data_IF_836605622132
#
_entry.id   IF_836605622132
#
_cell.length_a   1.000
_cell.length_b   1.000
_cell.length_c   1.000
_cell.angle_alpha   90.00
_cell.angle_beta   90.00
_cell.angle_gamma   90.00
#
_symmetry.space_group_name_H-M   'P 1'
#
loop_
_entity.id
_entity.type
_entity.pdbx_description
1 polymer ?
#
# COMPACT_ATOMS: atom_id res chain seq x y z
N UNK A 1 14.82 -12.40 -19.53
CA UNK A 1 13.90 -11.12 -19.04
C UNK A 1 13.59 -11.35 -17.62
N UNK A 2 13.03 -9.94 -17.16
CA UNK A 2 12.25 -10.20 -15.35
C UNK A 2 10.78 -10.57 -15.95
N UNK A 3 10.10 -11.23 -15.96
CA UNK A 3 8.48 -11.63 -16.53
C UNK A 3 7.83 -10.62 -15.34
N UNK A 4 6.71 -10.07 -16.24
CA UNK A 4 5.84 -9.20 -15.12
C UNK A 4 4.83 -10.09 -14.31
N UNK A 5 4.40 -9.78 -12.79
CA UNK A 5 3.45 -10.59 -12.00
C UNK A 5 2.50 -9.65 -12.05
N UNK A 6 2.80 -8.53 -11.56
CA UNK A 6 1.47 -7.33 -11.31
C UNK A 6 1.43 -6.37 -12.69
N UNK A 7 0.74 -6.34 -13.95
CA UNK A 7 0.83 -5.37 -14.93
C UNK A 7 0.85 -3.96 -14.54
N UNK A 8 1.35 -2.95 -15.43
CA UNK A 8 1.63 -1.41 -15.14
C UNK A 8 0.27 -1.40 -14.66
N UNK A 9 -0.21 -0.02 -13.91
CA UNK A 9 -1.39 0.54 -13.52
C UNK A 9 -2.13 0.97 -14.90
N UNK A 10 -3.36 0.61 -14.88
CA UNK A 10 -4.10 0.94 -15.93
C UNK A 10 -5.52 1.54 -15.73
N UNK A 11 -6.59 2.07 -16.60
CA UNK A 11 -7.55 2.50 -16.38
C UNK A 11 -8.91 2.09 -15.12
N UNK A 12 -8.25 0.22 -15.26
CA UNK A 12 -9.25 0.10 -13.64
C UNK A 12 -8.71 0.31 -12.50
N UNK A 13 -7.27 0.87 -12.13
CA UNK A 13 -6.88 2.03 -11.14
C UNK A 13 -7.71 2.83 -10.63
N UNK A 14 -8.13 3.71 -11.68
CA UNK A 14 -9.16 5.04 -11.37
C UNK A 14 -10.37 4.49 -11.22
N UNK A 15 -11.63 3.52 -10.96
CA UNK A 15 -12.76 2.94 -10.46
C UNK A 15 -12.87 2.82 -8.97
N UNK A 16 -13.72 3.13 -8.77
CA UNK A 16 -14.12 2.99 -6.98
C UNK A 16 -14.97 4.43 -6.18
N UNK A 17 -14.91 4.48 -5.54
CA UNK A 17 -15.84 5.01 -4.56
C UNK A 17 -14.79 6.07 -3.43
N UNK A 18 -15.05 7.46 -3.63
CA UNK A 18 -14.65 8.20 -2.43
C UNK A 18 -15.57 8.01 -0.80
N UNK A 19 -14.49 7.80 -0.04
CA UNK A 19 -15.42 7.23 1.45
C UNK A 19 -15.46 8.72 1.94
N UNK A 20 -16.36 8.91 2.75
CA UNK A 20 -16.65 10.11 3.73
C UNK A 20 -16.22 9.80 5.21
N UNK A 21 -15.55 11.25 5.83
CA UNK A 21 -15.23 11.05 7.43
C UNK A 21 -14.19 11.95 7.48
N UNK A 22 -13.85 12.23 8.89
CA UNK A 22 -13.52 13.48 9.14
C UNK A 22 -12.23 12.84 9.65
N UNK A 23 -10.76 12.98 8.91
CA UNK A 23 -9.34 12.92 9.26
C UNK A 23 -8.89 13.03 10.69
N UNK A 24 -8.49 12.44 11.59
CA UNK A 24 -7.30 12.84 12.62
C UNK A 24 -5.87 12.94 12.31
N UNK A 25 -5.49 12.57 11.08
CA UNK A 25 -3.57 13.06 11.42
C UNK A 25 -3.73 13.99 10.64
N UNK A 26 -2.61 14.33 10.49
CA UNK A 26 -2.06 15.80 10.00
C UNK A 26 -0.70 15.40 8.77
N UNK A 27 -0.85 16.84 8.32
CA UNK A 27 -0.18 16.89 6.74
C UNK A 27 1.66 17.21 7.54
N UNK A 28 2.58 16.44 7.36
CA UNK A 28 3.95 17.60 7.59
C UNK A 28 5.00 16.89 6.66
N UNK A 29 5.70 17.89 6.43
CA UNK A 29 7.00 17.41 5.31
C UNK A 29 8.06 16.47 6.09
N UNK A 30 8.52 15.51 4.94
CA UNK A 30 9.68 14.71 5.47
C UNK A 30 10.71 14.42 4.44
N UNK A 31 11.82 14.87 4.89
CA UNK A 31 12.74 15.74 3.33
C UNK A 31 12.19 15.90 2.30
N UNK A 32 11.47 17.18 2.65
CA UNK A 32 10.52 18.11 1.80
C UNK A 32 9.41 17.31 0.64
N UNK A 33 9.24 16.19 1.19
CA UNK A 33 7.81 15.28 0.70
C UNK A 33 6.54 15.07 1.88
N UNK A 34 5.63 15.50 1.27
CA UNK A 34 4.24 15.78 1.79
C UNK A 34 3.79 14.66 2.80
N UNK A 35 3.58 14.15 3.76
CA UNK A 35 3.62 13.19 4.72
C UNK A 35 2.30 12.50 5.47
N UNK A 36 1.30 12.12 5.32
CA UNK A 36 0.42 12.39 6.04
C UNK A 36 0.65 11.58 7.70
N UNK A 37 0.51 11.61 8.58
CA UNK A 37 1.11 11.24 10.12
C UNK A 37 0.00 11.10 11.04
N UNK A 38 -0.53 10.04 10.40
CA UNK A 38 -1.70 9.29 12.14
C UNK A 38 -1.09 9.02 13.00
N UNK A 39 -1.20 9.19 14.45
CA UNK A 39 -0.93 8.86 15.41
C UNK A 39 -2.06 8.13 16.78
N UNK A 40 -1.53 6.93 17.26
CA UNK A 40 -2.50 6.66 18.06
C UNK A 40 -2.65 7.07 19.71
N UNK A 41 -4.05 6.93 19.98
CA UNK A 41 -4.09 7.75 20.91
C UNK A 41 -3.10 7.60 22.01
N UNK A 42 -2.68 8.57 23.03
CA UNK A 42 -1.59 8.55 23.70
C UNK A 42 -2.02 7.59 24.77
N UNK A 43 -0.97 6.40 25.11
CA UNK A 43 -0.86 5.15 26.03
C UNK A 43 -1.46 4.41 24.87
N UNK A 44 -1.73 4.56 24.02
CA UNK A 44 -2.42 2.99 23.09
C UNK A 44 -1.57 2.95 21.83
N UNK A 45 0.28 3.15 21.89
CA UNK A 45 1.15 2.84 20.81
C UNK A 45 1.62 1.60 21.17
N UNK A 46 1.58 0.80 20.15
CA UNK A 46 2.16 -0.29 20.44
C UNK A 46 4.07 -0.46 19.46
N UNK A 47 4.63 0.85 19.69
CA UNK A 47 5.74 1.25 19.77
C UNK A 47 6.42 1.16 18.02
N UNK A 48 5.69 0.87 17.08
CA UNK A 48 6.03 0.36 15.77
C UNK A 48 5.58 1.33 15.01
N UNK A 49 6.00 1.71 13.81
CA UNK A 49 5.84 2.46 12.55
C UNK A 49 5.53 1.77 11.41
N UNK A 50 3.91 2.38 11.12
CA UNK A 50 3.94 1.63 9.65
C UNK A 50 4.17 2.57 8.37
N UNK A 51 4.58 2.31 7.36
CA UNK A 51 4.80 2.64 6.63
C UNK A 51 3.90 2.91 5.16
N UNK A 52 2.96 3.52 4.56
CA UNK A 52 1.80 3.73 3.99
C UNK A 52 2.03 4.24 2.49
N UNK A 53 2.25 3.62 1.57
CA UNK A 53 1.83 3.48 0.04
C UNK A 53 0.92 3.09 -0.48
N UNK A 54 0.20 4.26 -0.86
CA UNK A 54 -1.04 4.80 -1.46
C UNK A 54 -1.46 4.01 -3.39
N UNK A 55 -2.29 4.09 -3.36
CA UNK A 55 -2.80 3.72 -4.91
C UNK A 55 -2.55 5.12 -5.49
N UNK A 56 -2.64 5.11 -6.67
CA UNK A 56 -2.61 5.98 -7.57
C UNK A 56 -3.35 7.12 -7.67
N UNK A 57 -4.27 7.45 -6.55
CA UNK A 57 -4.88 8.67 -6.26
C UNK A 57 -4.12 9.22 -5.14
N UNK A 58 -2.77 9.04 -4.73
CA UNK A 58 -2.00 9.39 -3.52
C UNK A 58 -2.85 9.46 -2.32
N UNK A 59 -2.27 10.81 -1.66
CA UNK A 59 -2.82 11.00 -0.40
C UNK A 59 -3.97 11.37 -0.49
N UNK A 60 -5.21 11.20 -0.29
CA UNK A 60 -6.57 11.30 -0.49
C UNK A 60 -7.49 11.55 0.59
N UNK A 61 -9.02 11.38 0.68
CA UNK A 61 -8.96 11.10 1.86
C UNK A 61 -9.70 9.72 2.04
N UNK A 62 -9.88 8.82 1.42
CA UNK A 62 -9.67 7.18 1.58
C UNK A 62 -8.70 6.64 2.40
N UNK A 63 -7.39 7.26 1.52
CA UNK A 63 -6.16 7.08 2.56
C UNK A 63 -5.99 7.53 3.99
N UNK A 64 -6.21 8.59 4.16
CA UNK A 64 -6.20 9.17 5.77
C UNK A 64 -7.27 8.37 6.11
N UNK A 65 -8.51 7.96 5.99
CA UNK A 65 -9.20 7.28 6.88
C UNK A 65 -8.26 6.11 7.60
N UNK A 66 -7.91 5.45 6.47
CA UNK A 66 -7.13 4.24 6.59
C UNK A 66 -5.82 4.34 7.71
N UNK A 67 -5.33 4.81 7.06
CA UNK A 67 -4.38 5.45 7.93
C UNK A 67 -4.67 5.69 9.60
N UNK A 68 -5.81 6.77 9.78
CA UNK A 68 -5.99 6.69 11.01
C UNK A 68 -6.64 5.53 11.69
N UNK A 69 -7.59 4.21 11.13
CA UNK A 69 -7.91 3.36 11.26
C UNK A 69 -6.95 2.14 11.90
N UNK A 70 -5.25 2.29 11.15
CA UNK A 70 -4.18 1.53 11.63
C UNK A 70 -3.58 2.15 12.49
N UNK A 71 -3.80 3.92 12.64
CA UNK A 71 -3.44 4.55 14.21
C UNK A 71 -4.22 3.95 15.28
N UNK A 72 -5.55 3.99 15.32
CA UNK A 72 -6.40 3.47 16.03
C UNK A 72 -6.35 1.89 16.67
N UNK A 73 -5.18 1.23 16.02
CA UNK A 73 -4.65 -0.16 16.11
C UNK A 73 -3.01 0.15 16.94
N UNK A 74 -2.83 1.16 16.96
CA UNK A 74 -1.86 1.33 17.98
C UNK A 74 -0.69 2.05 16.93
N UNK A 75 -0.38 1.71 15.33
CA UNK A 75 0.28 2.05 14.53
C UNK A 75 0.60 3.52 14.16
N UNK A 76 2.04 4.09 14.43
CA UNK A 76 2.11 5.74 14.19
C UNK A 76 2.28 5.06 12.57
N UNK A 77 1.72 5.84 11.84
CA UNK A 77 1.12 5.46 10.44
C UNK A 77 1.68 6.74 9.31
N UNK A 78 2.45 6.58 8.77
CA UNK A 78 3.27 7.57 7.76
C UNK A 78 2.82 7.22 6.23
N UNK A 79 2.21 7.93 5.72
CA UNK A 79 1.77 7.88 4.65
C UNK A 79 2.64 8.91 3.85
N UNK A 80 2.95 8.95 2.47
CA UNK A 80 3.92 9.19 1.54
C UNK A 80 3.35 9.91 0.33
N UNK A 81 3.20 11.21 0.07
CA UNK A 81 3.29 11.85 -1.16
C UNK A 81 4.55 11.39 -2.19
N UNK A 82 4.52 10.57 -2.71
CA UNK A 82 5.54 9.89 -3.40
C UNK A 82 5.36 10.69 -5.13
N UNK A 83 4.17 11.16 -5.41
CA UNK A 83 3.90 12.18 -6.55
C UNK A 83 4.16 13.42 -6.52
N UNK A 84 4.58 13.78 -5.48
CA UNK A 84 4.54 15.33 -5.05
C UNK A 84 3.60 16.26 -5.56
N UNK A 85 2.76 16.14 -4.63
CA UNK A 85 1.79 16.83 -5.16
C UNK A 85 0.55 17.08 -6.62
N UNK A 86 1.38 15.69 -7.40
CA UNK A 86 0.76 15.50 -8.92
C UNK A 86 0.05 14.26 -8.44
N UNK A 87 -0.56 13.75 -7.40
CA UNK A 87 -1.53 12.38 -7.58
C UNK A 87 -2.73 12.21 -8.48
N UNK A 88 -3.36 11.74 -8.85
CA UNK A 88 -4.65 11.61 -9.91
C UNK A 88 -5.73 12.16 -9.05
N UNK A 89 -5.80 12.36 -7.90
CA UNK A 89 -6.82 12.97 -6.84
C UNK A 89 -6.87 14.55 -7.41
N UNK A 90 -6.16 14.98 -7.89
CA UNK A 90 -5.87 16.46 -8.60
C UNK A 90 -6.97 16.93 -9.41
N UNK A 91 -6.62 15.96 -10.23
CA UNK A 91 -7.44 16.24 -11.54
C UNK A 91 -8.43 15.69 -11.59
N UNK A 92 -9.16 14.87 -11.09
CA UNK A 92 -10.57 14.02 -10.96
C UNK A 92 -11.10 13.14 -9.95
N UNK A 93 -12.15 13.25 -9.06
CA UNK A 93 -12.44 11.80 -8.54
C UNK A 93 -12.78 10.75 -9.86
N UNK A 94 -13.02 11.42 -10.71
CA UNK A 94 -13.44 10.31 -11.94
C UNK A 94 -12.67 11.03 -13.41
N UNK A 95 -11.08 10.80 -12.90
CA UNK A 95 -10.42 11.43 -14.45
C UNK A 95 -10.93 10.09 -15.76
N UNK A 96 -11.37 9.39 -15.75
CA UNK A 96 -11.77 8.91 -17.18
C UNK A 96 -13.31 9.37 -17.82
N UNK A 97 -13.65 10.54 -16.90
CA UNK A 97 -14.82 11.22 -17.50
C UNK A 97 -13.84 13.15 -17.51
N UNK A 98 -12.56 13.13 -17.65
CA UNK A 98 -11.89 14.37 -18.04
C UNK A 98 -11.20 14.13 -19.27
N UNK A 99 -11.80 14.99 -20.51
CA UNK A 99 -11.13 14.46 -21.61
C UNK A 99 -9.91 14.82 -21.61
N UNK A 100 -9.18 15.71 -20.97
CA UNK A 100 -7.54 16.35 -21.60
C UNK A 100 -7.20 15.87 -20.23
N UNK A 101 -7.34 14.31 -19.41
CA UNK A 101 -6.58 13.83 -18.68
C UNK A 101 -5.73 12.90 -19.21
N UNK A 102 -4.38 12.84 -19.56
CA UNK A 102 -3.76 11.47 -20.60
C UNK A 102 -3.31 10.64 -19.25
N UNK A 103 -3.67 9.60 -18.96
CA UNK A 103 -3.33 8.47 -17.50
C UNK A 103 -1.89 8.19 -18.13
N UNK A 104 -1.77 7.73 -19.37
CA UNK A 104 -0.52 7.20 -19.77
C UNK A 104 0.87 8.26 -19.92
N UNK A 105 0.76 9.34 -20.53
CA UNK A 105 0.86 10.56 -20.03
C UNK A 105 1.55 10.86 -18.63
N UNK A 106 0.70 10.48 -17.61
CA UNK A 106 0.95 10.54 -15.92
C UNK A 106 1.09 9.79 -15.70
N UNK A 107 1.30 8.51 -15.72
CA UNK A 107 1.97 7.01 -15.05
C UNK A 107 3.28 7.03 -15.88
N UNK A 108 3.70 7.42 -17.02
CA UNK A 108 5.54 7.42 -17.51
C UNK A 108 5.57 8.25 -16.82
N UNK A 109 5.50 9.90 -16.39
CA UNK A 109 6.19 10.74 -15.91
C UNK A 109 6.54 10.22 -14.21
N UNK A 110 5.70 9.65 -13.80
CA UNK A 110 5.57 9.48 -12.41
C UNK A 110 6.19 7.61 -11.99
N UNK A 111 6.46 7.11 -13.27
CA UNK A 111 6.91 5.45 -12.70
C UNK A 111 8.20 5.89 -12.19
N UNK A 112 9.19 6.59 -12.84
CA UNK A 112 10.53 6.22 -12.06
C UNK A 112 10.76 7.72 -10.76
N UNK A 113 10.04 8.90 -11.06
CA UNK A 113 10.10 9.96 -10.20
C UNK A 113 9.38 9.36 -8.39
N UNK A 114 8.32 8.54 -8.54
CA UNK A 114 8.22 8.05 -7.52
C UNK A 114 8.73 7.11 -6.88
N UNK A 115 9.70 6.41 -7.33
CA UNK A 115 10.83 5.01 -6.73
C UNK A 115 11.40 6.75 -6.18
N UNK A 116 12.06 7.46 -6.93
CA UNK A 116 13.04 8.41 -6.03
C UNK A 116 12.65 8.84 -4.84
N UNK A 117 11.19 8.92 -4.88
CA UNK A 117 10.70 10.31 -3.92
C UNK A 117 10.74 9.23 -2.97
N UNK A 118 9.78 7.99 -3.27
CA UNK A 118 9.79 6.75 -1.87
C UNK A 118 11.25 6.33 -1.03
N UNK A 119 12.24 6.44 -2.02
CA UNK A 119 13.75 6.10 -1.27
C UNK A 119 13.63 7.16 -0.97
N UNK A 120 13.78 8.53 -0.80
CA UNK A 120 14.33 9.54 -0.21
C UNK A 120 13.58 9.59 1.04
N UNK A 121 12.24 9.68 0.81
CA UNK A 121 11.64 9.58 2.38
C UNK A 121 11.62 8.35 3.36
N UNK A 122 11.50 7.37 2.96
CA UNK A 122 12.13 5.96 3.51
C UNK A 122 13.27 6.40 4.08
N UNK A 123 14.64 6.76 3.65
CA UNK A 123 15.50 7.02 4.33
C UNK A 123 15.35 7.84 5.33
N UNK A 124 14.76 9.00 4.89
CA UNK A 124 14.62 10.14 6.22
C UNK A 124 13.37 9.52 7.39
N UNK A 125 12.79 9.08 6.74
CA UNK A 125 11.74 8.43 8.14
C UNK A 125 12.80 7.53 9.03
N UNK A 126 13.58 6.69 8.46
CA UNK A 126 14.10 5.78 9.15
C UNK A 126 14.88 6.47 10.17
N UNK A 127 15.38 7.35 9.50
CA UNK A 127 16.60 8.90 10.54
C UNK A 127 15.95 9.11 11.35
N UNK A 128 14.54 9.16 11.28
CA UNK A 128 13.55 10.61 12.15
C UNK A 128 13.24 9.49 13.08
N UNK A 129 12.65 8.09 12.82
CA UNK A 129 11.85 7.64 13.82
C UNK A 129 12.40 6.00 14.16
N UNK A 130 13.57 5.72 13.76
CA UNK A 130 14.76 4.68 14.53
C UNK A 130 14.77 5.04 15.53
N UNK A 131 14.08 5.59 16.28
CA UNK A 131 14.74 6.18 17.58
C UNK A 131 15.30 5.11 19.08
N UNK A 132 15.05 3.63 18.95
CA UNK A 132 15.61 2.72 19.69
C UNK A 132 15.76 1.36 18.92
N UNK A 133 16.62 0.34 19.08
CA UNK A 133 16.23 -0.86 18.55
C UNK A 133 14.85 -1.61 18.53
N UNK A 134 13.89 -1.69 19.97
CA UNK A 134 13.21 -2.19 19.56
C UNK A 134 11.49 -1.24 18.66
N UNK A 135 12.06 -0.10 18.42
CA UNK A 135 11.23 -0.01 16.89
C UNK A 135 11.11 -0.83 15.95
N UNK A 136 10.22 -1.14 15.06
CA UNK A 136 10.26 -1.91 14.34
C UNK A 136 9.15 -1.28 13.61
N UNK A 137 9.56 -1.69 11.87
CA UNK A 137 8.64 -0.88 10.65
C UNK A 137 7.76 -2.31 10.02
N UNK A 138 6.71 -1.57 9.72
CA UNK A 138 5.48 -2.28 8.99
C UNK A 138 5.46 -1.80 7.85
N UNK A 139 5.04 -1.93 6.86
CA UNK A 139 5.02 -2.05 5.50
C UNK A 139 3.45 -2.10 4.70
N UNK A 140 2.84 -1.62 3.82
CA UNK A 140 0.96 -1.87 3.36
C UNK A 140 1.24 -0.75 2.40
N UNK A 141 1.09 -1.35 1.65
CA UNK A 141 1.06 -0.89 0.18
C UNK A 141 -0.45 -1.14 -1.06
N UNK A 142 -0.69 -0.56 -1.74
CA UNK A 142 -2.03 -0.91 -2.45
C UNK A 142 -2.03 -0.17 -4.04
N UNK A 143 -2.39 -1.18 -4.77
CA UNK A 143 -2.11 -0.89 -6.14
C UNK A 143 -0.36 -0.16 -6.46
N UNK A 144 -0.19 1.04 -6.83
CA UNK A 144 0.95 1.45 -7.13
C UNK A 144 1.50 1.49 -6.29
N UNK A 145 1.29 1.22 -4.76
CA UNK A 145 2.22 1.64 -3.46
C UNK A 145 2.64 0.22 -3.28
N UNK A 146 2.59 -1.28 -4.09
CA UNK A 146 2.46 -2.53 -3.75
C UNK A 146 3.92 -2.96 -3.96
N UNK A 147 4.97 -1.83 -5.25
CA UNK A 147 6.05 -2.27 -5.43
C UNK A 147 6.90 -1.88 -4.27
N UNK A 148 6.47 -0.88 -3.39
CA UNK A 148 7.02 -0.01 -2.14
C UNK A 148 7.68 -0.94 -1.24
N UNK A 149 6.42 -1.70 -0.71
CA UNK A 149 6.34 -3.01 0.23
C UNK A 149 7.46 -3.67 -0.58
N UNK A 150 7.27 -4.20 -1.29
CA UNK A 150 8.74 -5.76 -1.44
C UNK A 150 9.60 -5.20 -1.59
N UNK A 151 10.09 -3.74 -1.93
CA UNK A 151 11.57 -3.35 -1.83
C UNK A 151 11.63 -3.03 -0.17
N UNK A 152 10.89 -2.84 0.10
CA UNK A 152 11.21 -2.60 1.94
C UNK A 152 11.60 -3.93 3.10
N UNK A 153 10.78 -5.00 2.17
CA UNK A 153 10.63 -6.40 2.50
C UNK A 153 12.17 -7.21 2.03
N UNK A 154 12.76 -6.23 1.76
CA UNK A 154 14.25 -7.07 0.86
C UNK A 154 15.26 -6.81 1.66
N UNK A 155 16.81 -7.41 1.49
CA UNK A 155 17.76 -7.08 2.27
C UNK A 155 18.37 -5.81 2.43
N UNK A 156 17.61 -4.73 1.15
CA UNK A 156 18.31 -3.33 1.60
C UNK A 156 16.77 -2.88 2.24
N UNK A 157 15.80 -3.25 2.90
CA UNK A 157 14.75 -2.63 3.35
C UNK A 157 14.77 -2.34 4.87
N UNK A 158 13.90 -1.63 5.43
CA UNK A 158 13.87 -1.16 6.94
C UNK A 158 13.01 -1.95 7.50
N UNK A 159 11.53 -2.83 6.53
CA UNK A 159 10.72 -3.16 7.21
C UNK A 159 10.50 -4.92 7.51
N UNK A 160 10.18 -4.93 8.57
CA UNK A 160 10.29 -6.63 9.47
C UNK A 160 8.90 -7.81 8.77
N UNK A 161 7.88 -6.45 8.71
CA UNK A 161 6.90 -7.04 7.73
C UNK A 161 6.15 -5.95 6.85
N UNK A 162 5.24 -6.42 6.13
CA UNK A 162 4.30 -6.42 4.84
C UNK A 162 3.37 -6.79 4.44
N UNK A 163 2.70 -5.89 4.02
CA UNK A 163 1.01 -6.31 3.36
C UNK A 163 1.24 -5.65 2.42
N UNK A 164 0.41 -6.52 1.30
CA UNK A 164 -0.36 -5.39 -0.05
C UNK A 164 -1.28 -6.18 -0.56
N UNK A 165 -2.27 -5.27 -1.50
CA UNK A 165 -3.26 -5.07 -1.77
C UNK A 165 -3.73 -4.87 -3.51
N UNK A 166 -4.25 -5.83 -4.32
CA UNK A 166 -4.67 -5.58 -5.47
C UNK A 166 -3.47 -4.98 -5.88
N UNK A 167 -1.99 -5.54 -6.12
CA UNK A 167 -1.14 -4.92 -6.82
C UNK A 167 -0.95 -4.28 -8.34
N UNK A 168 -0.03 -3.69 -8.79
CA UNK A 168 0.61 -3.31 -9.67
C UNK A 168 1.89 -3.03 -10.02
N UNK A 169 2.44 -2.98 -11.15
CA UNK A 169 4.19 -2.63 -11.53
C UNK A 169 4.50 -3.57 -10.58
N UNK A 170 4.80 -4.84 -10.41
CA UNK A 170 4.70 -6.14 -10.05
C UNK A 170 6.26 -7.32 -11.06
N UNK A 171 7.15 -7.73 -11.04
CA UNK A 171 8.00 -8.43 -11.43
C UNK A 171 8.65 -9.69 -10.38
N UNK A 172 8.94 -10.52 -11.37
CA UNK A 172 9.49 -11.68 -10.46
C UNK A 172 11.19 -11.07 -9.65
N UNK A 173 11.40 -10.56 -10.07
CA UNK A 173 12.70 -9.98 -9.22
C UNK A 173 12.09 -9.34 -7.95
N UNK A 174 11.10 -8.61 -7.92
CA UNK A 174 10.59 -7.79 -6.88
C UNK A 174 10.24 -8.82 -5.51
N UNK A 175 9.39 -10.35 -6.43
CA UNK A 175 8.88 -11.06 -5.54
C UNK A 175 10.26 -11.56 -4.82
N UNK A 176 11.49 -12.15 -5.75
CA UNK A 176 12.40 -12.65 -5.31
C UNK A 176 13.21 -12.39 -4.65
N UNK A 177 13.21 -11.04 -4.11
CA UNK A 177 13.94 -10.13 -3.46
C UNK A 177 13.22 -9.95 -2.07
N UNK A 178 11.62 -10.46 -1.66
CA UNK A 178 11.28 -10.22 -0.44
C UNK A 178 12.08 -11.15 0.46
N UNK A 179 12.43 -10.99 1.66
CA UNK A 179 13.37 -11.91 2.20
C UNK A 179 11.61 -11.70 4.04
N UNK A 180 11.56 -10.90 3.97
CA UNK A 180 10.77 -10.37 5.45
C UNK A 180 9.20 -11.28 4.90
N UNK A 181 8.10 -11.61 6.20
CA UNK A 181 6.99 -11.82 5.72
C UNK A 181 6.03 -10.86 4.75
N UNK A 182 5.32 -11.24 4.25
CA UNK A 182 4.33 -10.91 3.18
C UNK A 182 2.94 -10.73 3.25
N UNK A 183 2.04 -10.49 3.20
CA UNK A 183 0.50 -10.65 3.25
C UNK A 183 0.25 -9.98 1.93
N UNK A 184 -0.80 -11.07 0.97
CA UNK A 184 -1.45 -10.24 -0.46
C UNK A 184 -3.20 -10.47 -0.32
N UNK A 185 -3.73 -9.64 -0.10
CA UNK A 185 -4.86 -9.20 0.02
C UNK A 185 -5.44 -9.26 -1.88
N UNK A 186 -5.74 -9.66 -2.24
CA UNK A 186 -6.33 -9.75 -4.51
C UNK A 186 -7.53 -9.91 -4.47
N UNK A 187 -8.22 -9.42 -5.42
CA UNK A 187 -9.63 -9.96 -6.46
C UNK A 187 -9.10 -11.39 -7.17
N UNK A 188 -10.21 -12.02 -7.02
CA UNK A 188 -10.27 -13.12 -7.55
C UNK A 188 -10.21 -12.87 -9.13
N UNK A 189 -10.87 -11.70 -9.97
CA UNK A 189 -10.51 -11.30 -10.80
C UNK A 189 -9.97 -10.46 -11.00
N UNK A 190 -8.93 -9.92 -11.58
CA UNK A 190 -8.16 -8.65 -11.82
C UNK A 190 -7.19 -8.61 -12.92
N UNK A 191 -7.43 -7.76 -14.09
CA UNK A 191 -7.02 -7.86 -14.92
C UNK A 191 -5.49 -7.34 -14.91
N UNK A 192 -4.66 -6.69 -14.09
CA UNK A 192 -3.36 -6.58 -13.28
C UNK A 192 -2.73 -7.62 -12.76
N UNK A 193 -3.31 -8.59 -12.07
CA UNK A 193 -2.74 -9.77 -11.39
C UNK A 193 -3.73 -10.93 -11.41
N UNK A 194 -3.62 -11.60 -12.71
CA UNK A 194 -5.03 -12.56 -13.04
C UNK A 194 -3.88 -13.79 -12.22
N UNK A 195 -4.71 -15.28 -12.83
CA UNK A 195 -4.62 -16.12 -12.34
C UNK A 195 -3.23 -17.37 -12.36
N UNK A 196 -2.39 -16.90 -13.42
CA UNK A 196 -1.36 -17.14 -13.34
C UNK A 196 -0.62 -16.31 -12.90
N UNK A 197 0.08 -15.29 -12.93
CA UNK A 197 0.67 -14.21 -12.13
C UNK A 197 0.85 -14.53 -10.64
N UNK A 198 -0.79 -14.64 -10.15
CA UNK A 198 -0.72 -15.18 -8.97
C UNK A 198 -0.28 -16.54 -8.51
N UNK A 199 -0.52 -17.13 -9.17
CA UNK A 199 -0.41 -18.99 -8.74
C UNK A 199 1.80 -18.93 -9.10
N UNK A 200 2.03 -18.10 -9.89
CA UNK A 200 4.08 -17.94 -10.44
C UNK A 200 4.40 -17.02 -8.77
N UNK A 201 3.46 -15.87 -8.39
CA UNK A 201 3.79 -15.29 -6.80
C UNK A 201 3.85 -16.04 -5.96
N UNK A 202 2.97 -17.04 -5.68
CA UNK A 202 3.02 -18.37 -5.19
C UNK A 202 4.15 -19.16 -5.04
N UNK A 203 4.15 -19.43 -5.80
CA UNK A 203 5.49 -20.15 -6.29
C UNK A 203 7.17 -19.56 -6.14
N UNK A 204 7.02 -18.52 -6.21
CA UNK A 204 8.45 -17.79 -6.19
C UNK A 204 8.65 -17.91 -4.89
N UNK A 205 7.38 -17.49 -3.75
CA UNK A 205 7.64 -17.39 -2.47
C UNK A 205 7.68 -18.36 -1.61
N UNK A 206 7.33 -19.47 -2.24
CA UNK A 206 7.48 -21.00 -1.47
C UNK A 206 9.03 -21.55 -2.02
N UNK A 207 9.68 -21.12 -3.39
CA UNK A 207 11.01 -21.92 -3.32
C UNK A 207 11.95 -21.09 -2.37
N UNK A 208 11.50 -19.44 -2.48
CA UNK A 208 12.17 -18.86 -1.16
C UNK A 208 12.16 -19.11 0.33
N UNK A 209 11.55 -20.29 0.57
CA UNK A 209 10.98 -20.42 1.79
C UNK A 209 10.28 -19.04 2.60
N UNK A 210 9.56 -18.40 1.93
CA UNK A 210 8.99 -16.99 2.38
C UNK A 210 7.93 -17.26 3.12
N UNK A 211 7.92 -16.31 4.48
CA UNK A 211 6.52 -16.15 5.20
C UNK A 211 5.47 -15.56 4.89
N UNK A 212 4.70 -16.16 3.82
CA UNK A 212 3.56 -15.39 3.28
C UNK A 212 2.24 -15.87 4.10
N UNK A 213 0.80 -14.99 3.50
CA UNK A 213 -0.28 -15.36 3.59
C UNK A 213 -1.01 -14.77 1.92
N UNK A 214 -1.85 -15.59 1.49
CA UNK A 214 -2.72 -14.68 0.70
C UNK A 214 -4.22 -14.86 0.30
N UNK A 215 -4.70 -14.44 0.66
CA UNK A 215 -6.34 -14.30 0.90
C UNK A 215 -6.75 -13.41 -0.68
N UNK A 216 -7.89 -14.80 -1.11
CA UNK A 216 -8.69 -14.11 -2.48
C UNK A 216 -9.91 -13.85 -2.08
N UNK A 217 -10.44 -12.23 -2.67
CA UNK A 217 -11.78 -12.33 -2.46
C UNK A 217 -12.47 -12.27 -4.22
N UNK A 218 -13.33 -12.68 -4.09
CA UNK A 218 -14.41 -13.47 -5.06
C UNK A 218 -15.12 -11.63 -5.18
N UNK A 219 -16.14 -11.73 -6.39
CA UNK A 219 -16.93 -10.42 -6.26
C UNK A 219 -16.66 -9.27 -6.23
N UNK A 220 -14.95 -9.21 -6.08
CA UNK A 220 -14.58 -7.34 -5.84
C UNK A 220 -13.60 -7.28 -7.18
N UNK A 221 -13.16 -6.00 -7.37
CA UNK A 221 -12.20 -5.94 -8.46
C UNK A 221 -11.24 -5.00 -7.83
N UNK A 222 -10.03 -4.42 -8.72
CA UNK A 222 -8.79 -4.00 -8.59
C UNK A 222 -9.63 -2.46 -7.76
N UNK A 223 -8.84 -2.25 -7.14
CA UNK A 223 -8.78 -1.27 -5.87
C UNK A 223 -9.68 -1.31 -4.29
N UNK A 224 -10.72 -2.23 -4.46
CA UNK A 224 -11.38 -2.74 -3.69
C UNK A 224 -10.71 -2.29 -2.08
N UNK A 225 -9.59 -3.13 -2.19
CA UNK A 225 -9.31 -2.36 -0.22
C UNK A 225 -9.33 -0.75 -0.09
N UNK A 226 -9.19 0.23 -1.22
CA UNK A 226 -8.99 1.40 -1.10
C UNK A 226 -10.36 2.40 -1.63
N UNK A 227 -11.06 1.65 -2.39
CA UNK A 227 -11.88 2.51 -2.90
C UNK A 227 -13.21 1.49 -3.52
N UNK A 228 -13.28 0.13 -2.64
CA UNK A 228 -14.85 -0.39 -2.98
C UNK A 228 -16.12 0.43 -2.26
N UNK A 229 -16.91 -0.07 -2.48
CA UNK A 229 -18.15 0.34 -2.45
C UNK A 229 -18.75 0.26 -0.99
N UNK A 230 -18.89 1.18 -0.69
CA UNK A 230 -19.11 0.73 0.93
C UNK A 230 -21.27 0.52 1.46
N UNK A 231 -21.71 0.76 -0.09
CA UNK A 231 -23.10 0.79 0.16
C UNK A 231 -23.41 -1.25 -0.32
N UNK A 232 -22.10 -1.39 -0.86
CA UNK A 232 -22.27 -2.83 -1.42
C UNK A 232 -22.07 -3.64 -0.02
N UNK A 233 -22.65 -4.82 0.56
CA UNK A 233 -22.58 -5.25 1.67
C UNK A 233 -20.95 -6.43 2.12
N UNK A 234 -20.97 -7.10 0.85
CA UNK A 234 -19.83 -7.94 0.31
C UNK A 234 -18.64 -7.09 0.24
N UNK A 235 -18.58 -6.01 -0.76
CA UNK A 235 -17.39 -5.22 -0.89
C UNK A 235 -16.86 -4.73 0.25
N UNK A 236 -18.07 -3.96 1.02
CA UNK A 236 -17.34 -3.06 2.19
C UNK A 236 -16.79 -4.49 3.08
N UNK A 237 -17.62 -5.91 3.69
CA UNK A 237 -17.23 -6.59 4.35
C UNK A 237 -15.96 -6.95 3.32
N UNK A 238 -15.18 -6.99 2.34
CA UNK A 238 -13.75 -7.66 1.67
C UNK A 238 -12.93 -6.14 1.94
N UNK A 239 -13.65 -5.13 1.89
CA UNK A 239 -12.36 -4.04 2.75
C UNK A 239 -11.92 -4.24 4.09
N UNK A 240 -13.18 -4.63 4.78
CA UNK A 240 -12.94 -4.49 6.67
C UNK A 240 -12.18 -5.54 6.65
N UNK A 241 -12.42 -6.49 6.35
CA UNK A 241 -11.68 -8.40 6.23
C UNK A 241 -10.04 -7.87 6.03
N UNK A 242 -9.77 -7.33 4.47
CA UNK A 242 -8.65 -7.21 4.18
C UNK A 242 -7.79 -6.31 5.24
N UNK A 243 -8.32 -5.21 5.71
CA UNK A 243 -7.96 -4.60 6.59
C UNK A 243 -7.62 -5.44 8.08
N UNK A 244 -8.63 -5.97 8.50
CA UNK A 244 -8.46 -6.58 10.10
C UNK A 244 -7.38 -7.39 9.64
N UNK A 245 -7.26 -8.57 8.44
CA UNK A 245 -6.25 -9.72 8.39
C UNK A 245 -4.34 -8.81 8.44
N UNK A 246 -4.94 -7.53 7.77
CA UNK A 246 -2.99 -6.91 7.90
C UNK A 246 -2.74 -6.98 9.19
N UNK A 247 -4.04 -5.94 9.98
CA UNK A 247 -3.36 -5.43 11.47
C UNK A 247 -2.77 -6.85 12.34
N UNK A 248 -3.65 -7.75 11.87
CA UNK A 248 -3.54 -9.47 12.41
C UNK A 248 -2.38 -9.91 12.53
N UNK A 249 -1.75 -9.39 11.00
CA UNK A 249 -0.94 -10.08 9.91
C UNK A 249 0.68 -9.22 10.88
N UNK A 250 0.24 -8.01 10.93
CA UNK A 250 1.40 -6.93 11.58
C UNK A 250 1.58 -7.38 13.53
N UNK A 251 0.64 -7.44 13.85
CA UNK A 251 0.43 -7.81 14.99
C UNK A 251 1.31 -8.85 15.83
N UNK A 252 0.82 -10.06 14.96
CA UNK A 252 1.67 -11.05 14.86
C UNK A 252 3.44 -11.55 14.79
N UNK A 253 3.64 -10.46 14.03
CA UNK A 253 5.23 -10.63 13.15
C UNK A 253 6.36 -9.46 14.28
N UNK A 254 5.64 -8.62 14.55
CA UNK A 254 6.17 -7.38 15.39
C UNK A 254 5.85 -7.69 17.06
N UNK A 255 4.99 -8.70 17.19
CA UNK A 255 5.40 -8.82 18.42
C UNK A 255 4.46 -8.58 19.88
N UNK A 256 3.16 -7.79 18.97
CA UNK A 256 2.21 -7.03 19.80
C UNK A 256 0.82 -7.94 20.49
N UNK A 257 0.86 -9.33 20.20
CA UNK A 257 0.13 -10.56 20.36
C UNK A 257 0.75 -11.37 21.00
#
# INVERSE_FOLDING_TARGET
MDKVLAKPADLCCLKGEIHTGEPTGSVKQIDGIDTYVAKPQPGKENGHILLFFPDAFGLHINCFLMMDAFAQCGYVTLGVDYFVGDPISKYSYNPLNDPNFDFESWKDKHLHASEEAAARWVKAVKAEYATSDTVKFAAVGYCWGARFVTHQLSAEGICQVGAIAHPSFLNESDVFGVKEPIFLSVPAKDNLFEDEQRTRTVEILTQESGRFNMQIFSNVGHGFASRGRLTDPYERWAKEQHFKSFVDWFDFWLGNK
#
